data_IF_905926202822
#
_entry.id   IF_905926202822
#
_cell.length_a   1.000
_cell.length_b   1.000
_cell.length_c   1.000
_cell.angle_alpha   90.00
_cell.angle_beta   90.00
_cell.angle_gamma   90.00
#
_symmetry.space_group_name_H-M   'P 1'
#
loop_
_entity.id
_entity.type
_entity.pdbx_description
1 polymer ?
#
# COMPACT_ATOMS: atom_id res chain seq x y z
N UNK A 1 3.58 14.73 -0.87
CA UNK A 1 3.76 13.00 -0.59
C UNK A 1 2.59 12.64 -0.50
N UNK A 2 1.83 11.82 -1.07
CA UNK A 2 0.94 10.87 -0.93
C UNK A 2 1.52 9.29 -1.06
N UNK A 3 0.98 8.62 -0.30
CA UNK A 3 1.10 7.36 -0.40
C UNK A 3 -0.17 6.44 -0.99
N UNK A 4 -0.18 5.79 -2.21
CA UNK A 4 -1.06 5.21 -3.22
C UNK A 4 -0.66 3.84 -2.95
N UNK A 5 -2.10 2.56 -3.08
CA UNK A 5 -2.33 1.56 -2.95
C UNK A 5 -2.94 1.39 -4.88
N UNK A 6 -1.64 0.22 -5.51
CA UNK A 6 -2.14 -0.11 -6.96
C UNK A 6 -2.38 -1.44 -7.14
N UNK A 7 -3.26 -1.73 -7.78
CA UNK A 7 -3.75 -3.37 -8.29
C UNK A 7 -2.97 -3.51 -9.17
N UNK A 8 -1.35 -4.49 -9.41
CA UNK A 8 -1.22 -4.43 -10.37
C UNK A 8 -1.83 -5.29 -11.76
N UNK A 9 -2.79 -6.17 -11.20
CA UNK A 9 -3.45 -7.00 -12.13
C UNK A 9 -4.27 -6.07 -13.31
N UNK A 10 -5.34 -5.17 -12.47
CA UNK A 10 -6.08 -3.95 -13.10
C UNK A 10 -5.41 -2.67 -13.49
N UNK A 11 -4.35 -2.55 -13.51
CA UNK A 11 -3.52 -0.91 -12.96
C UNK A 11 -4.54 -0.30 -12.53
N UNK A 12 -5.23 -0.01 -11.73
CA UNK A 12 -5.70 1.16 -11.19
C UNK A 12 -5.40 1.05 -9.62
N UNK A 13 -5.75 2.83 -9.37
CA UNK A 13 -5.26 3.34 -7.91
C UNK A 13 -6.58 2.42 -7.23
N UNK A 14 -6.26 1.92 -5.99
CA UNK A 14 -7.27 1.04 -4.83
C UNK A 14 -7.67 2.32 -4.22
N UNK A 15 -6.69 3.14 -3.49
CA UNK A 15 -6.98 4.22 -2.12
C UNK A 15 -5.39 5.01 -2.80
N UNK A 16 -5.39 6.14 -1.63
CA UNK A 16 -4.37 6.91 -1.51
C UNK A 16 -4.60 7.85 0.09
N UNK A 17 -3.84 7.99 0.70
CA UNK A 17 -3.30 8.34 1.49
C UNK A 17 -2.16 9.57 2.37
N UNK A 18 -2.86 9.97 3.56
CA UNK A 18 -1.56 11.01 3.72
C UNK A 18 -0.36 10.68 4.53
N UNK A 19 -0.25 9.64 4.22
CA UNK A 19 0.85 8.72 5.50
C UNK A 19 1.41 7.13 5.24
N UNK A 20 2.72 7.01 5.22
CA UNK A 20 2.80 5.10 5.00
C UNK A 20 2.01 4.75 5.83
N UNK A 21 2.23 5.27 7.41
CA UNK A 21 1.22 4.69 8.39
C UNK A 21 -0.05 4.35 8.23
N UNK A 22 -0.72 5.30 7.65
CA UNK A 22 -1.88 5.49 7.59
C UNK A 22 -2.67 4.57 6.34
N UNK A 23 -1.77 4.28 5.29
CA UNK A 23 -1.78 2.90 3.89
C UNK A 23 -1.26 1.72 5.10
N UNK A 24 -0.60 1.55 6.00
CA UNK A 24 -0.05 0.28 6.28
C UNK A 24 -1.38 -0.20 7.35
N UNK A 25 -2.19 0.75 8.25
CA UNK A 25 -3.05 0.46 9.09
C UNK A 25 -4.60 0.32 8.50
N UNK A 26 -4.77 1.06 7.17
CA UNK A 26 -6.05 0.24 6.06
C UNK A 26 -5.82 -1.16 5.69
N UNK A 27 -4.70 -1.32 5.31
CA UNK A 27 -4.12 -2.84 4.66
C UNK A 27 -4.22 -3.65 6.06
N UNK A 28 -3.58 -3.31 6.60
CA UNK A 28 -3.82 -4.35 8.08
C UNK A 28 -5.25 -4.44 8.37
N UNK A 29 -6.02 -3.79 8.20
CA UNK A 29 -7.48 -3.95 8.43
C UNK A 29 -7.99 -4.68 7.29
N UNK A 30 -7.49 -4.71 5.64
CA UNK A 30 -8.78 -5.47 4.84
C UNK A 30 -8.16 -6.71 5.13
N UNK A 31 -6.59 -7.10 5.52
CA UNK A 31 -5.87 -8.55 5.33
C UNK A 31 -6.74 -9.05 6.32
N UNK A 32 -7.54 -8.59 7.58
CA UNK A 32 -8.15 -9.30 9.17
C UNK A 32 -9.24 -9.03 8.36
N UNK A 33 -9.85 -8.59 7.29
CA UNK A 33 -11.39 -8.98 7.13
C UNK A 33 -11.69 -10.07 5.81
N UNK A 34 -10.28 -9.72 4.85
CA UNK A 34 -10.62 -10.92 3.37
C UNK A 34 -9.26 -11.73 3.52
N UNK A 35 -7.99 -11.73 4.63
CA UNK A 35 -7.37 -12.72 4.52
C UNK A 35 -5.76 -12.09 3.87
N UNK A 36 -4.96 -12.69 4.10
CA UNK A 36 -3.24 -12.33 3.34
C UNK A 36 -3.46 -12.37 1.79
N UNK A 37 -4.20 -12.77 1.12
CA UNK A 37 -4.24 -12.57 -0.27
C UNK A 37 -4.58 -11.62 -1.01
N UNK A 38 -5.10 -10.87 0.09
CA UNK A 38 -5.39 -9.43 -0.53
C UNK A 38 -4.21 -8.43 -0.92
N UNK A 39 -2.87 -8.83 -0.22
CA UNK A 39 -1.68 -8.45 -0.70
C UNK A 39 -1.21 -8.53 -2.02
N UNK A 40 -1.36 -9.75 -2.54
CA UNK A 40 -0.40 -10.71 -3.93
C UNK A 40 -0.35 -10.00 -4.98
N UNK A 41 -1.40 -8.93 -5.51
CA UNK A 41 -1.07 -7.79 -6.27
C UNK A 41 -1.05 -6.59 -5.88
N UNK A 42 -0.98 -6.10 -4.97
CA UNK A 42 -0.82 -4.79 -4.23
C UNK A 42 0.60 -4.39 -4.38
N UNK A 43 0.95 -3.05 -4.86
CA UNK A 43 2.07 -1.86 -4.42
C UNK A 43 1.55 -1.06 -3.65
N UNK A 44 2.43 -0.39 -3.02
CA UNK A 44 2.50 0.54 -2.23
C UNK A 44 3.34 1.79 -2.75
N UNK A 45 3.45 2.98 -3.37
CA UNK A 45 3.88 4.28 -3.94
C UNK A 45 4.08 5.58 -3.23
N UNK A 46 5.09 5.64 -2.81
CA UNK A 46 5.53 6.87 -2.48
C UNK A 46 4.93 8.01 -3.68
N UNK A 47 4.45 8.94 -3.88
CA UNK A 47 4.22 9.54 -5.05
C UNK A 47 4.30 11.07 -4.49
N UNK A 48 5.64 11.70 -4.63
CA UNK A 48 5.64 13.35 -4.47
C UNK A 48 5.88 14.13 -5.71
N UNK A 49 4.43 14.40 -5.90
CA UNK A 49 4.04 15.54 -7.26
C UNK A 49 4.92 17.07 -6.94
N UNK A 50 5.56 17.50 -5.56
CA UNK A 50 6.63 18.04 -5.95
C UNK A 50 7.73 18.51 -6.38
N UNK A 51 8.57 17.44 -6.64
CA UNK A 51 9.69 16.66 -7.09
C UNK A 51 8.93 15.80 -8.41
N UNK A 52 8.34 15.52 -8.60
CA UNK A 52 8.01 14.37 -10.00
C UNK A 52 8.66 13.26 -9.63
N UNK A 53 8.40 12.56 -8.88
CA UNK A 53 9.32 11.91 -8.15
C UNK A 53 8.01 10.59 -7.47
N UNK A 54 7.87 9.46 -7.98
CA UNK A 54 7.50 8.10 -7.55
C UNK A 54 7.85 7.38 -7.44
N UNK A 55 7.62 6.56 -6.17
CA UNK A 55 8.42 5.91 -5.65
C UNK A 55 7.85 4.23 -4.98
N UNK A 56 8.50 2.79 -5.73
CA UNK A 56 7.32 1.81 -4.54
C UNK A 56 8.02 1.33 -3.67
N UNK A 57 7.71 1.37 -2.67
CA UNK A 57 8.08 1.64 -1.50
C UNK A 57 7.81 -0.17 -0.92
N UNK A 58 6.78 -0.90 -1.60
CA UNK A 58 6.84 -2.44 -0.74
C UNK A 58 5.33 -2.83 -1.74
N UNK A 59 6.16 -4.54 -1.83
CA UNK A 59 4.57 -5.13 -2.76
C UNK A 59 4.52 -6.19 -2.15
N UNK A 60 3.65 -6.73 -2.78
CA UNK A 60 2.90 -8.17 -2.29
C UNK A 60 3.26 -8.63 -0.95
N UNK A 61 4.09 -9.99 -1.02
CA UNK A 61 4.24 -10.25 1.32
C UNK A 61 5.10 -9.49 1.89
N UNK A 62 5.55 -8.66 1.20
CA UNK A 62 6.00 -7.65 1.95
C UNK A 62 5.53 -6.51 2.33
N UNK A 63 4.29 -6.38 1.73
CA UNK A 63 3.39 -5.59 2.26
C UNK A 63 2.96 -6.25 3.61
N UNK A 64 2.74 -7.48 3.51
CA UNK A 64 2.06 -7.86 4.68
C UNK A 64 2.96 -7.78 6.17
N UNK A 65 4.21 -8.41 6.00
CA UNK A 65 5.78 -7.91 6.68
C UNK A 65 5.11 -6.95 6.93
N UNK A 66 5.30 -5.77 6.44
CA UNK A 66 5.14 -4.43 6.86
C UNK A 66 3.44 -4.08 8.22
N UNK A 67 2.38 -4.51 7.40
CA UNK A 67 1.41 -4.48 8.25
C UNK A 67 1.78 -4.85 9.74
N UNK A 68 2.38 -6.42 9.98
CA UNK A 68 2.68 -7.03 11.49
C UNK A 68 3.20 -5.97 12.39
N UNK A 69 4.10 -4.77 11.74
CA UNK A 69 4.90 -4.19 12.71
C UNK A 69 4.10 -2.64 13.19
N UNK A 70 2.69 -2.31 12.33
CA UNK A 70 2.43 -1.30 12.29
C UNK A 70 1.20 -1.61 13.52
N UNK A 71 1.32 -0.56 14.74
CA UNK A 71 1.15 -1.02 16.74
C UNK A 71 -0.58 -0.52 16.38
#
# INVERSE_FOLDING_TARGET
MVYEFWDLRSHNLIDAFDSEHEALVALREAVRKQGEHVVEFLVLVEDDDANDVSRVLFQGLELLERTKSVA
#
